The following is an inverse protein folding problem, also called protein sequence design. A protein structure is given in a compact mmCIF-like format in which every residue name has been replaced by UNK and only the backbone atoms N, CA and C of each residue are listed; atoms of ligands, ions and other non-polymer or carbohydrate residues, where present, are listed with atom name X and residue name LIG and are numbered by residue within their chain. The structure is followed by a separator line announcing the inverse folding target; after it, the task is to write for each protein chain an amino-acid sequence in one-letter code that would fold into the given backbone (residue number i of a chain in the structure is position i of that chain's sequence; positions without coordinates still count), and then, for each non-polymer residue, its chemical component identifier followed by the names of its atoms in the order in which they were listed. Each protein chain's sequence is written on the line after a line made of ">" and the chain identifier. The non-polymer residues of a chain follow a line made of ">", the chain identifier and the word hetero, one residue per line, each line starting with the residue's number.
data_IF_024436057472
#
_entry.id   IF_024436057472
#
_cell.length_a   1.000
_cell.length_b   1.000
_cell.length_c   1.000
_cell.angle_alpha   90.00
_cell.angle_beta   90.00
_cell.angle_gamma   90.00
#
_symmetry.space_group_name_H-M   'P 1'
#
loop_
_entity.id
_entity.type
_entity.pdbx_description
1 polymer ?
#
# COMPACT_ATOMS: atom_id res chain seq x y z
N UNK A 1 -2.55 2.76 11.47
CA UNK A 1 -1.47 2.94 10.79
C UNK A 1 -1.79 4.21 9.70
N UNK A 2 -0.88 5.51 9.91
CA UNK A 2 -0.82 6.81 8.86
C UNK A 2 -0.85 6.76 7.74
N UNK A 3 -0.98 5.57 6.67
CA UNK A 3 -1.44 5.79 5.05
C UNK A 3 -2.90 5.38 5.24
N UNK A 4 -3.74 4.32 5.61
CA UNK A 4 -5.12 3.78 5.86
C UNK A 4 -5.40 4.77 6.23
N UNK A 5 -5.06 5.26 7.52
CA UNK A 5 -6.28 6.28 8.18
C UNK A 5 -6.28 7.60 7.15
N UNK A 6 -5.39 8.00 7.08
CA UNK A 6 -5.55 9.19 5.86
C UNK A 6 -6.00 8.80 4.22
N UNK A 7 -6.00 7.89 3.91
CA UNK A 7 -7.01 7.57 2.40
C UNK A 7 -8.16 7.33 2.96
N UNK A 8 -8.35 6.19 4.06
CA UNK A 8 -9.89 6.47 4.55
C UNK A 8 -11.08 7.39 4.59
N UNK A 9 -10.06 8.55 4.73
CA UNK A 9 -10.23 10.09 5.17
C UNK A 9 -11.11 10.69 3.84
N UNK A 10 -10.23 10.21 2.78
CA UNK A 10 -11.20 10.78 0.86
C UNK A 10 -11.64 9.98 0.54
N UNK A 11 -11.87 8.63 1.32
CA UNK A 11 -13.00 7.79 0.89
C UNK A 11 -12.45 6.59 0.35
N UNK A 12 -11.10 6.47 0.46
CA UNK A 12 -10.57 5.01 -0.67
C UNK A 12 -10.74 4.45 0.22
N UNK A 13 -10.22 3.10 -0.25
CA UNK A 13 -10.07 1.82 0.41
C UNK A 13 -8.65 1.22 0.48
N UNK A 14 -7.88 1.08 1.68
CA UNK A 14 -6.57 0.50 1.63
C UNK A 14 -6.91 -0.91 2.02
N UNK A 15 -8.12 -1.34 2.23
CA UNK A 15 -8.09 -2.85 1.91
C UNK A 15 -8.36 -3.52 0.60
N UNK A 16 -8.90 -2.89 -0.66
CA UNK A 16 -9.11 -2.76 -1.60
C UNK A 16 -8.53 -4.33 -2.09
N UNK A 17 -7.25 -4.56 -2.50
CA UNK A 17 -6.37 -5.46 -3.11
C UNK A 17 -6.10 -6.67 -2.24
N UNK A 18 -7.07 -6.29 -0.85
CA UNK A 18 -7.22 -7.85 -0.21
C UNK A 18 -8.63 -8.55 -0.53
N UNK A 19 -9.51 -7.45 -1.09
CA UNK A 19 -11.04 -7.90 -1.09
C UNK A 19 -11.24 -8.11 -2.66
N UNK A 20 -10.36 -8.19 -3.79
CA UNK A 20 -10.46 -7.76 -4.96
C UNK A 20 -10.48 -9.17 -5.39
N UNK A 21 -9.78 -10.40 -4.75
CA UNK A 21 -9.99 -11.50 -5.26
C UNK A 21 -11.15 -12.24 -5.16
N UNK A 22 -11.47 -12.38 -3.69
CA UNK A 22 -12.87 -13.05 -3.51
C UNK A 22 -13.90 -12.19 -3.95
N UNK A 23 -14.00 -11.05 -4.42
CA UNK A 23 -15.41 -9.90 -5.13
C UNK A 23 -15.08 -10.98 -7.07
N UNK A 24 -13.60 -10.92 -7.55
CA UNK A 24 -13.74 -10.90 -8.80
C UNK A 24 -14.25 -12.82 -8.54
N UNK A 25 -14.03 -13.58 -7.90
CA UNK A 25 -13.85 -14.93 -7.93
C UNK A 25 -15.75 -15.07 -7.74
N UNK A 26 -16.21 -14.22 -6.44
CA UNK A 26 -17.51 -14.65 -6.44
C UNK A 26 -18.69 -13.55 -8.08
N UNK A 27 -17.56 -13.32 -8.76
CA UNK A 27 -18.71 -13.18 -10.38
C UNK A 27 -17.84 -14.61 -11.43
N UNK A 28 -17.90 -15.52 -11.24
CA UNK A 28 -17.42 -16.46 -11.77
C UNK A 28 -16.26 -16.37 -12.24
N UNK A 29 -15.18 -15.35 -12.47
CA UNK A 29 -14.07 -14.89 -13.08
C UNK A 29 -12.57 -16.31 -12.30
N UNK A 30 -12.18 -16.98 -12.94
CA UNK A 30 -10.91 -17.68 -12.58
C UNK A 30 -9.83 -16.34 -12.10
N UNK A 31 -9.78 -16.46 -10.44
CA UNK A 31 -8.75 -15.49 -9.79
C UNK A 31 -7.16 -15.65 -9.65
N UNK A 32 -6.33 -15.34 -10.25
CA UNK A 32 -4.81 -15.96 -9.42
C UNK A 32 -4.58 -14.63 -8.78
N UNK A 33 -3.89 -15.16 -7.46
CA UNK A 33 -2.80 -13.62 -7.26
C UNK A 33 -1.84 -14.70 -6.82
N UNK A 34 -0.75 -13.22 -7.22
CA UNK A 34 0.99 -13.91 -7.22
C UNK A 34 1.55 -12.84 -6.61
N UNK A 35 2.58 -13.33 -5.56
CA UNK A 35 3.34 -12.38 -4.87
C UNK A 35 4.68 -11.89 -5.81
N UNK A 36 5.34 -10.65 -5.40
CA UNK A 36 6.25 -10.33 -6.19
C UNK A 36 7.40 -11.28 -5.62
N UNK A 37 8.06 -11.98 -6.74
CA UNK A 37 9.95 -12.72 -5.91
C UNK A 37 10.66 -11.78 -5.76
N UNK A 38 10.68 -10.47 -5.80
CA UNK A 38 11.47 -9.25 -5.28
C UNK A 38 10.86 -8.62 -4.38
N UNK A 39 11.16 -8.02 -3.43
CA UNK A 39 11.08 -6.60 -2.73
C UNK A 39 11.84 -5.51 -3.39
N UNK A 40 11.31 -4.49 -3.79
CA UNK A 40 11.89 -3.28 -4.06
C UNK A 40 11.81 -2.22 -3.14
N UNK A 41 12.99 -1.19 -3.00
CA UNK A 41 13.21 -0.67 -2.13
C UNK A 41 12.01 0.60 -2.47
N UNK A 42 11.15 0.93 -1.31
CA UNK A 42 9.49 2.08 -1.42
C UNK A 42 10.88 3.61 -2.04
N UNK A 43 9.58 3.76 -3.13
CA UNK A 43 9.72 4.87 -3.89
C UNK A 43 9.68 6.23 -2.67
N UNK A 44 11.10 7.29 -2.77
CA UNK A 44 10.71 8.11 -1.95
C UNK A 44 9.16 9.66 -2.05
N UNK A 45 9.00 9.12 -3.51
CA UNK A 45 7.41 9.54 -3.32
C UNK A 45 6.57 9.29 -2.52
N UNK A 46 6.34 8.48 -1.98
CA UNK A 46 5.25 7.86 -0.84
C UNK A 46 5.36 8.82 0.15
N UNK A 47 6.19 9.90 0.53
CA UNK A 47 6.02 10.95 1.52
C UNK A 47 5.70 12.09 1.23
N UNK A 48 5.63 12.55 -0.33
CA UNK A 48 5.41 13.76 -0.84
C UNK A 48 3.47 13.00 -1.06
N UNK A 49 3.30 11.75 -1.43
CA UNK A 49 1.90 11.74 -1.49
C UNK A 49 1.32 11.58 -0.36
N UNK A 50 1.87 11.18 0.97
CA UNK A 50 1.02 10.95 2.24
C UNK A 50 0.74 12.81 2.92
N UNK A 51 1.47 13.51 2.77
CA UNK A 51 1.48 14.83 2.30
C UNK A 51 0.48 15.65 1.54
N UNK A 52 0.30 14.87 0.73
CA UNK A 52 -1.15 15.21 0.17
C UNK A 52 -2.54 15.25 0.20
N UNK A 53 -2.75 14.59 1.18
CA UNK A 53 -3.86 14.00 2.04
C UNK A 53 -4.06 14.56 3.20
N UNK A 54 -5.31 14.75 3.48
CA UNK A 54 -6.13 15.49 4.63
C UNK A 54 -5.39 15.08 6.34
N UNK A 55 -4.36 15.33 6.76
CA UNK A 55 -3.71 14.88 8.13
C UNK A 55 -3.76 16.21 8.82
N UNK A 56 -3.72 15.40 10.13
CA UNK A 56 -4.20 15.71 11.11
C UNK A 56 -2.46 16.76 11.20
N UNK A 57 -2.47 17.54 12.45
CA UNK A 57 -1.15 18.32 12.54
C UNK A 57 0.05 16.76 13.50
N UNK A 58 -0.73 15.92 14.34
CA UNK A 58 -0.68 15.16 14.87
C UNK A 58 0.27 14.33 13.87
N UNK A 59 -0.62 14.24 12.87
CA UNK A 59 -0.27 12.75 11.89
C UNK A 59 0.99 13.58 11.49
N UNK A 60 1.50 15.27 10.69
CA UNK A 60 2.17 15.36 9.96
C UNK A 60 3.03 15.09 11.06
N UNK A 61 2.84 15.12 11.96
CA UNK A 61 4.86 15.21 13.23
C UNK A 61 4.93 13.92 13.37
N UNK A 62 4.22 13.01 13.25
CA UNK A 62 4.55 11.59 12.56
C UNK A 62 5.13 11.12 11.24
N UNK A 63 4.07 11.77 10.47
CA UNK A 63 5.27 11.33 9.12
C UNK A 63 6.69 12.38 8.87
N UNK A 64 6.83 13.40 9.34
CA UNK A 64 7.90 14.03 9.56
C UNK A 64 9.31 13.07 10.18
N UNK A 65 8.79 12.01 11.27
CA UNK A 65 9.79 11.72 11.84
C UNK A 65 9.85 10.12 11.48
N UNK A 66 8.90 9.39 10.64
CA UNK A 66 8.60 8.36 10.12
C UNK A 66 9.92 8.68 8.68
N UNK A 67 9.86 9.81 8.21
CA UNK A 67 10.63 10.45 6.61
C UNK A 67 11.97 10.48 7.39
N UNK A 68 12.41 10.96 8.74
CA UNK A 68 13.48 11.05 8.84
C UNK A 68 14.12 9.57 9.40
N UNK A 69 13.08 8.68 10.03
CA UNK A 69 13.62 7.62 10.42
C UNK A 69 14.41 6.59 8.89
N UNK A 70 13.22 6.87 7.94
CA UNK A 70 13.44 5.95 6.71
C UNK A 70 15.04 6.61 6.33
N UNK A 71 15.05 7.84 6.05
CA UNK A 71 16.19 8.75 5.70
C UNK A 71 17.92 8.06 6.35
N UNK A 72 17.37 7.58 7.34
CA UNK A 72 18.87 6.67 8.03
C UNK A 72 19.05 5.21 7.91
N UNK A 73 17.81 4.90 6.87
CA UNK A 73 17.74 3.42 6.96
C UNK A 73 18.45 2.69 5.68
N UNK A 74 19.80 2.60 5.00
CA UNK A 74 20.70 1.85 4.17
C UNK A 74 20.59 0.59 3.79
N UNK A 75 19.71 -0.58 4.67
CA UNK A 75 20.06 -1.81 4.02
C UNK A 75 18.41 -2.02 3.16
N UNK A 76 19.03 -2.97 2.42
CA UNK A 76 17.40 -2.93 1.76
C UNK A 76 16.19 -3.85 2.49
N UNK A 77 16.39 -4.12 3.30
CA UNK A 77 15.81 -5.22 4.32
C UNK A 77 15.16 -4.13 5.52
N UNK A 78 15.89 -2.86 5.83
CA UNK A 78 15.33 -2.05 6.82
C UNK A 78 14.59 -1.33 6.53
N UNK A 79 13.94 -1.35 5.07
CA UNK A 79 12.76 -0.73 4.77
C UNK A 79 11.73 -1.60 4.08
N UNK A 80 10.90 -2.43 4.48
CA UNK A 80 9.69 -3.17 4.14
C UNK A 80 8.98 -2.42 4.62
N UNK A 81 8.03 -1.33 3.37
CA UNK A 81 6.72 -0.83 3.17
C UNK A 81 5.85 -2.65 2.86
N UNK A 82 5.55 -2.83 3.95
CA UNK A 82 4.50 -3.92 3.87
C UNK A 82 3.18 -3.15 3.14
N UNK A 83 3.68 -3.52 1.95
CA UNK A 83 2.51 -3.15 1.01
C UNK A 83 2.95 -4.41 -0.08
N UNK A 84 1.83 -5.16 0.91
CA UNK A 84 2.04 -6.80 -0.18
C UNK A 84 1.44 -6.36 -1.66
N UNK A 85 2.38 -6.04 -2.62
CA UNK A 85 2.28 -6.06 -3.65
C UNK A 85 1.45 -7.07 -4.90
N UNK A 86 0.04 -7.36 -4.49
CA UNK A 86 -0.61 -8.85 -5.14
C UNK A 86 -0.83 -8.23 -6.57
N UNK A 87 -0.44 -9.01 -7.36
CA UNK A 87 -0.89 -9.15 -8.98
C UNK A 87 -2.22 -9.79 -8.99
N UNK A 88 -3.48 -9.29 -9.44
CA UNK A 88 -4.38 -9.87 -9.61
C UNK A 88 -5.22 -9.94 -10.66
N UNK A 89 -5.04 -11.47 -11.42
CA UNK A 89 -5.40 -11.87 -12.66
C UNK A 89 -6.80 -12.13 -12.46
N UNK A 90 -7.86 -11.61 -13.77
CA UNK A 90 -9.12 -12.56 -13.63
C UNK A 90 -9.66 -12.47 -14.89
N UNK A 91 -9.68 -13.66 -15.37
CA UNK A 91 -10.10 -14.23 -16.70
C UNK A 91 -12.07 -14.84 -16.69
N UNK A 92 -12.45 -14.65 -17.91
CA UNK A 92 -13.70 -15.38 -18.25
C UNK A 92 -13.05 -17.20 -18.58
N UNK A 93 -14.14 -18.14 -17.60
CA UNK A 93 -13.51 -19.04 -17.85
C UNK A 93 -14.17 -19.92 -19.08
N UNK A 94 -12.78 -20.33 -19.89
CA UNK A 94 -13.18 -20.71 -21.21
C UNK A 94 -13.67 -22.25 -20.96
#
# INVERSE_FOLDING_TARGET
>A
MLWRTALQRIGATPSAGRQLPSLLAAQGLRVEVSLLDTLTAPQPERFAFLRSLPLTAVEQNQLDEIERVAGGLTRPWAQIAHLPLFLIHATQPT
#
